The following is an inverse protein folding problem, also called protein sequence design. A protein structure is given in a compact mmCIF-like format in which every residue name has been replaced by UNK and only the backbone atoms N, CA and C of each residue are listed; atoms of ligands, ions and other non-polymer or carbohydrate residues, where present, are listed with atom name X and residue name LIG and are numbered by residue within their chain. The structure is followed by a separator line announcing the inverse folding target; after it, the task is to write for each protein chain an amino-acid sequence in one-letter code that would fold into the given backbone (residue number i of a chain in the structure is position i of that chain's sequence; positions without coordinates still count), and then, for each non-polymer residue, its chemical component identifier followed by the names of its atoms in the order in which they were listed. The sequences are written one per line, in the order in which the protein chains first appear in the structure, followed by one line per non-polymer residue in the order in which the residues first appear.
data_IF_475112179234
#
_entry.id   IF_475112179234
#
_cell.length_a   1.000
_cell.length_b   1.000
_cell.length_c   1.000
_cell.angle_alpha   90.00
_cell.angle_beta   90.00
_cell.angle_gamma   90.00
#
_symmetry.space_group_name_H-M   'P 1'
#
loop_
_entity.id
_entity.type
_entity.pdbx_description
1 polymer ?
#
# COMPACT_ATOMS: atom_id res chain seq x y z
N UNK A 1 -4.25 -7.32 21.95
CA UNK A 1 -2.41 -6.43 21.52
C UNK A 1 -1.86 -6.59 20.36
N UNK A 2 -1.70 -5.28 19.45
CA UNK A 2 -1.26 -5.21 18.60
C UNK A 2 0.22 -6.18 17.98
N UNK A 3 -0.11 -6.58 17.12
CA UNK A 3 1.20 -7.17 16.48
C UNK A 3 2.09 -6.28 15.11
N UNK A 4 3.05 -5.57 15.62
CA UNK A 4 3.95 -5.09 14.84
C UNK A 4 5.01 -5.53 14.26
N UNK A 5 5.04 -5.81 12.82
CA UNK A 5 6.08 -6.41 12.34
C UNK A 5 6.36 -4.90 11.26
N UNK A 6 7.98 -5.15 10.56
CA UNK A 6 8.59 -4.63 9.43
C UNK A 6 9.36 -5.58 9.02
N UNK A 7 9.16 -5.00 7.37
CA UNK A 7 10.39 -6.12 6.46
C UNK A 7 10.67 -5.02 5.98
N UNK A 8 11.78 -5.01 5.44
CA UNK A 8 12.68 -4.36 4.13
C UNK A 8 12.42 -5.51 2.82
N UNK A 9 12.34 -4.74 1.76
CA UNK A 9 11.98 -5.38 0.73
C UNK A 9 13.31 -6.24 0.01
N UNK A 10 13.75 -7.20 -0.55
CA UNK A 10 14.67 -7.53 -1.07
C UNK A 10 15.56 -8.31 -0.19
N UNK A 11 15.93 -7.67 1.54
CA UNK A 11 16.20 -8.22 2.33
C UNK A 11 15.77 -9.21 3.37
N UNK A 12 14.67 -9.17 3.42
CA UNK A 12 13.94 -10.10 4.56
C UNK A 12 12.94 -11.24 3.68
N UNK A 13 12.50 -12.15 4.31
CA UNK A 13 11.54 -13.04 4.25
C UNK A 13 10.42 -12.56 4.50
N UNK A 14 9.45 -12.07 3.52
CA UNK A 14 8.19 -11.83 3.55
C UNK A 14 7.43 -12.58 3.75
N UNK A 15 6.57 -13.17 4.55
CA UNK A 15 5.35 -13.71 4.54
C UNK A 15 4.04 -13.46 3.47
N UNK A 16 4.08 -14.23 2.62
CA UNK A 16 3.00 -13.72 1.40
C UNK A 16 1.78 -14.10 2.01
N UNK A 17 1.22 -14.61 2.99
CA UNK A 17 -0.34 -14.54 3.87
C UNK A 17 0.13 -14.80 5.30
N UNK A 18 -1.14 -13.47 5.84
CA UNK A 18 -1.61 -13.52 7.02
C UNK A 18 -2.88 -13.66 7.20
N UNK A 19 -3.49 -14.32 8.39
CA UNK A 19 -4.61 -14.56 8.52
C UNK A 19 -5.17 -14.31 10.10
N UNK A 20 -5.96 -12.83 10.30
CA UNK A 20 -6.34 -12.39 11.45
C UNK A 20 -7.44 -12.79 11.51
N UNK A 21 -7.36 -13.38 12.86
CA UNK A 21 -8.92 -13.96 13.79
C UNK A 21 -9.88 -12.72 14.39
N UNK A 22 -10.18 -13.13 15.23
CA UNK A 22 -11.28 -12.06 16.42
C UNK A 22 -10.50 -11.22 16.58
N UNK A 23 -10.69 -10.18 16.65
CA UNK A 23 -10.12 -8.90 17.77
C UNK A 23 -8.67 -8.54 17.30
N UNK A 24 -8.30 -9.82 16.92
CA UNK A 24 -6.67 -9.45 15.81
C UNK A 24 -6.40 -8.02 15.43
N UNK A 25 -5.35 -7.22 15.62
CA UNK A 25 -4.87 -6.70 15.21
C UNK A 25 -3.08 -6.58 14.40
N UNK A 26 -3.12 -6.17 13.34
CA UNK A 26 -1.66 -6.02 12.76
C UNK A 26 -1.39 -4.75 12.08
N UNK A 27 -0.51 -4.07 12.51
CA UNK A 27 0.63 -3.08 12.16
C UNK A 27 1.37 -3.71 11.19
N UNK A 28 1.53 -3.60 9.99
CA UNK A 28 2.71 -4.09 9.23
C UNK A 28 3.57 -2.95 8.27
N UNK A 29 4.62 -2.11 8.24
CA UNK A 29 5.46 -1.44 7.25
C UNK A 29 5.87 -2.42 6.82
N UNK A 30 6.41 -1.82 5.27
CA UNK A 30 7.10 -2.29 3.90
C UNK A 30 7.58 -1.34 3.36
N UNK A 31 9.28 -1.67 3.51
CA UNK A 31 10.36 -0.59 3.23
C UNK A 31 10.83 -1.48 2.13
N UNK A 32 11.00 -0.29 1.03
CA UNK A 32 11.87 -0.59 -0.13
C UNK A 32 12.89 0.71 -0.15
N UNK A 33 14.30 0.27 0.06
CA UNK A 33 15.43 1.12 0.23
C UNK A 33 15.70 1.50 -1.34
N UNK A 34 16.48 2.44 -1.44
CA UNK A 34 17.42 2.02 -2.52
C UNK A 34 17.87 0.96 -3.18
N UNK A 35 18.27 1.10 -4.33
CA UNK A 35 18.70 -0.39 -5.44
C UNK A 35 18.15 -1.22 -4.83
N UNK A 36 16.97 -1.48 -4.57
CA UNK A 36 16.17 -2.59 -4.26
C UNK A 36 15.25 -3.14 -5.62
N UNK A 37 15.75 -3.99 -6.34
CA UNK A 37 14.35 -4.53 -7.47
C UNK A 37 13.82 -6.30 -7.20
N UNK A 38 12.56 -6.47 -6.76
CA UNK A 38 12.14 -7.15 -6.35
C UNK A 38 10.13 -6.65 -6.53
N UNK A 39 9.77 -8.12 -6.03
CA UNK A 39 7.77 -8.47 -6.28
C UNK A 39 8.07 -8.50 -5.23
N UNK A 40 6.56 -8.01 -4.48
CA UNK A 40 6.05 -8.14 -2.90
C UNK A 40 4.57 -8.82 -3.47
N UNK A 41 4.08 -9.97 -2.91
CA UNK A 41 2.66 -10.23 -3.00
C UNK A 41 2.00 -10.88 -1.84
N UNK A 42 1.09 -10.14 -1.43
CA UNK A 42 0.45 -10.09 -0.18
C UNK A 42 -0.69 -10.55 -0.07
N UNK A 43 -1.58 -11.45 0.44
CA UNK A 43 -2.59 -12.10 0.96
C UNK A 43 -2.73 -11.56 2.41
N UNK A 44 -3.68 -10.88 3.03
CA UNK A 44 -4.33 -10.26 4.00
C UNK A 44 -5.91 -10.86 4.15
N UNK A 45 -6.26 -11.85 4.96
CA UNK A 45 -7.65 -11.88 4.74
C UNK A 45 -7.56 -11.72 6.71
N UNK A 46 -9.25 -11.07 6.69
CA UNK A 46 -9.76 -10.73 7.77
C UNK A 46 -10.43 -11.82 8.09
N UNK A 47 -10.54 -12.96 8.76
CA UNK A 47 -11.37 -13.95 9.67
C UNK A 47 -12.57 -13.87 10.73
N UNK A 48 -12.36 -13.56 11.37
CA UNK A 48 -12.66 -13.00 12.75
C UNK A 48 -12.77 -11.19 12.93
N UNK A 49 -14.58 -11.21 13.20
CA UNK A 49 -14.89 -10.11 13.68
C UNK A 49 -14.14 -9.11 14.61
N UNK A 50 -14.23 -7.81 14.71
CA UNK A 50 -13.42 -6.92 15.02
C UNK A 50 -11.85 -7.15 14.36
N UNK A 51 -10.93 -7.73 13.55
CA UNK A 51 -9.69 -7.69 13.31
C UNK A 51 -9.68 -6.23 12.55
N UNK A 52 -8.53 -5.88 12.67
CA UNK A 52 -7.83 -4.71 12.25
C UNK A 52 -6.37 -4.81 11.94
N UNK A 53 -6.09 -4.05 10.42
CA UNK A 53 -4.78 -4.15 9.69
C UNK A 53 -4.45 -3.05 9.19
N UNK A 54 -3.27 -2.37 9.47
CA UNK A 54 -2.71 -1.18 9.26
C UNK A 54 -1.71 -1.70 8.41
N UNK A 55 -1.12 -1.84 7.33
CA UNK A 55 -0.18 -1.82 6.48
C UNK A 55 0.48 -0.33 5.65
N UNK A 56 1.46 -0.02 5.77
CA UNK A 56 2.22 1.03 5.32
C UNK A 56 2.79 0.64 4.55
N UNK A 57 3.49 0.97 3.41
CA UNK A 57 4.64 0.82 2.34
C UNK A 57 5.10 2.22 2.06
N UNK A 58 6.26 2.76 2.37
CA UNK A 58 7.36 3.37 1.80
C UNK A 58 8.25 3.08 1.28
N UNK A 59 8.65 3.56 0.24
CA UNK A 59 9.94 3.19 -1.07
C UNK A 59 10.42 4.34 -1.90
N UNK A 60 11.47 3.85 -1.90
CA UNK A 60 12.47 4.83 -2.49
C UNK A 60 12.95 4.57 -3.41
N UNK A 61 12.74 4.58 -4.97
CA UNK A 61 13.27 4.33 -6.41
C UNK A 61 14.19 5.25 -6.64
N UNK A 62 15.23 5.88 -7.03
CA UNK A 62 16.15 6.98 -7.41
C UNK A 62 16.42 6.62 -8.81
N UNK A 63 16.73 5.69 -8.69
CA UNK A 63 17.78 4.97 -9.92
C UNK A 63 16.87 4.05 -10.80
N UNK A 64 17.06 3.14 -11.34
CA UNK A 64 16.97 1.97 -12.40
C UNK A 64 15.71 0.73 -12.06
N UNK A 65 15.95 0.87 -10.84
CA UNK A 65 14.87 -0.13 -9.66
C UNK A 65 13.51 -0.22 -10.43
N UNK A 66 13.07 -1.79 -9.68
CA UNK A 66 11.66 -2.11 -10.69
C UNK A 66 11.19 -2.89 -9.54
N UNK A 67 10.11 -2.04 -9.09
CA UNK A 67 9.38 -2.60 -7.79
C UNK A 67 7.94 -3.06 -8.20
N UNK A 68 7.77 -4.19 -7.78
CA UNK A 68 6.14 -4.58 -8.16
C UNK A 68 5.88 -5.45 -6.59
N UNK A 69 4.52 -4.38 -6.36
CA UNK A 69 3.79 -4.52 -4.84
C UNK A 69 2.13 -4.96 -5.64
N UNK A 70 1.79 -5.79 -5.00
CA UNK A 70 0.55 -6.51 -4.87
C UNK A 70 0.26 -6.95 -3.74
N UNK A 71 -1.22 -5.89 -3.66
CA UNK A 71 -1.54 -6.82 -1.75
C UNK A 71 -3.22 -6.79 -2.05
N UNK A 72 -3.34 -8.10 -1.76
CA UNK A 72 -5.44 -8.63 -1.91
C UNK A 72 -5.64 -8.75 -0.27
N UNK A 73 -6.34 -7.64 0.00
CA UNK A 73 -7.32 -7.79 1.71
C UNK A 73 -8.85 -8.12 1.20
N UNK A 74 -8.83 -9.23 2.18
CA UNK A 74 -9.89 -9.55 2.07
C UNK A 74 -10.42 -9.53 3.21
N UNK A 75 -11.82 -9.48 3.15
CA UNK A 75 -12.96 -9.16 4.32
C UNK A 75 -14.23 -10.14 4.54
N UNK A 76 -13.59 -11.96 4.70
CA UNK A 76 -14.87 -12.69 5.21
C UNK A 76 -15.81 -12.02 6.18
N UNK A 77 -15.74 -11.69 6.98
CA UNK A 77 -16.31 -11.14 8.26
C UNK A 77 -17.05 -9.86 8.45
N UNK A 78 -18.16 -8.93 8.73
CA UNK A 78 -18.03 -8.04 9.41
C UNK A 78 -17.23 -7.20 10.59
N UNK A 79 -17.43 -5.29 10.34
CA UNK A 79 -16.71 -5.28 12.09
C UNK A 79 -15.35 -4.65 11.76
N UNK A 80 -14.76 -5.79 10.41
CA UNK A 80 -13.44 -5.50 10.17
C UNK A 80 -13.13 -4.39 9.73
N UNK A 81 -11.92 -3.86 10.02
CA UNK A 81 -10.87 -2.74 9.69
C UNK A 81 -9.75 -2.53 9.15
N UNK A 82 -9.51 -2.02 7.73
CA UNK A 82 -8.44 -2.33 6.68
C UNK A 82 -7.82 -0.81 6.31
N UNK A 83 -6.52 -0.53 6.65
CA UNK A 83 -6.15 0.30 6.21
C UNK A 83 -4.56 0.40 5.31
N UNK A 84 -4.59 1.03 3.93
CA UNK A 84 -3.40 0.65 3.12
C UNK A 84 -2.53 2.09 3.05
N UNK A 85 -1.59 2.36 3.18
CA UNK A 85 -0.87 3.41 3.20
C UNK A 85 0.44 3.44 2.22
N UNK A 86 0.43 3.71 1.35
CA UNK A 86 1.45 3.55 0.09
C UNK A 86 1.86 4.87 -0.36
N UNK A 87 3.65 4.90 -0.15
CA UNK A 87 4.32 6.50 -0.26
C UNK A 87 5.41 5.89 -0.99
N UNK A 88 5.71 6.61 -2.46
CA UNK A 88 6.56 6.91 -3.52
C UNK A 88 7.24 7.70 -3.80
N UNK A 89 8.74 7.82 -3.51
CA UNK A 89 9.54 8.73 -4.11
C UNK A 89 10.27 7.77 -5.93
N UNK A 90 9.91 7.76 -6.51
CA UNK A 90 10.80 7.28 -7.90
C UNK A 90 11.20 8.44 -9.01
N UNK A 91 12.88 7.59 -9.11
CA UNK A 91 13.35 8.75 -10.21
C UNK A 91 13.81 7.97 -10.79
N UNK A 92 15.39 8.47 -11.85
CA UNK A 92 16.17 8.05 -12.34
C UNK A 92 15.33 7.46 -13.80
N UNK A 93 15.17 5.70 -13.93
CA UNK A 93 14.68 5.15 -14.54
C UNK A 93 14.03 4.24 -14.06
N UNK A 94 13.67 4.32 -12.62
CA UNK A 94 13.15 3.04 -11.78
C UNK A 94 11.71 2.83 -12.63
N UNK A 95 10.77 1.73 -12.25
CA UNK A 95 9.92 1.90 -12.51
C UNK A 95 8.79 0.65 -11.85
N UNK A 96 7.83 0.67 -11.06
CA UNK A 96 6.86 0.85 -9.88
C UNK A 96 5.43 0.31 -10.12
N UNK A 97 4.99 -0.68 -9.96
CA UNK A 97 3.50 -1.36 -9.66
C UNK A 97 3.46 -1.63 -8.83
N UNK A 98 2.17 -0.57 -8.67
CA UNK A 98 1.28 -0.69 -7.51
C UNK A 98 -0.29 -1.57 -7.66
N UNK A 99 -0.36 -2.85 -6.90
CA UNK A 99 -1.69 -3.54 -7.38
C UNK A 99 -2.67 -3.79 -6.10
N UNK A 100 -3.70 -2.74 -5.96
CA UNK A 100 -4.12 -3.23 -4.70
C UNK A 100 -5.82 -3.63 -5.26
N UNK A 101 -6.09 -4.73 -4.43
CA UNK A 101 -7.20 -4.93 -4.63
C UNK A 101 -8.18 -5.37 -2.82
N UNK A 102 -8.88 -4.75 -3.12
CA UNK A 102 -9.91 -5.23 -1.49
C UNK A 102 -11.13 -5.77 -2.20
N UNK A 103 -11.30 -7.04 -1.25
CA UNK A 103 -12.32 -7.97 -1.35
C UNK A 103 -13.43 -7.79 0.01
N UNK A 104 -14.82 -7.52 -0.40
CA UNK A 104 -15.59 -7.16 1.28
C UNK A 104 -16.65 -8.25 1.10
N UNK A 105 -16.67 -9.32 1.40
CA UNK A 105 -17.83 -10.17 1.18
C UNK A 105 -18.91 -10.18 1.38
N UNK A 106 -20.13 -10.75 0.82
CA UNK A 106 -21.40 -10.33 1.03
C UNK A 106 -22.12 -9.91 2.72
N UNK A 107 -21.47 -10.99 3.82
CA UNK A 107 -21.71 -10.49 5.23
C UNK A 107 -20.70 -10.30 5.85
N UNK A 108 -19.94 -9.50 5.02
CA UNK A 108 -19.04 -8.57 5.71
C UNK A 108 -19.37 -7.18 6.05
N UNK A 109 -20.72 -6.87 6.68
CA UNK A 109 -21.20 -5.92 6.48
C UNK A 109 -20.71 -4.74 7.63
N UNK A 110 -20.50 -3.49 8.03
CA UNK A 110 -19.41 -2.77 8.83
C UNK A 110 -18.17 -2.58 8.70
N UNK A 111 -17.77 -2.95 7.28
CA UNK A 111 -16.21 -3.19 7.26
C UNK A 111 -16.06 -2.03 6.77
N UNK A 112 -14.82 -1.34 7.24
CA UNK A 112 -14.06 -0.13 6.81
C UNK A 112 -12.95 -0.51 6.27
N UNK A 113 -13.09 -0.10 5.23
CA UNK A 113 -11.62 -0.46 4.57
C UNK A 113 -10.79 0.42 2.98
N UNK A 114 -9.55 1.38 3.72
CA UNK A 114 -9.06 2.36 3.01
C UNK A 114 -7.67 1.46 2.60
N UNK A 115 -7.78 2.27 0.79
CA UNK A 115 -6.62 2.26 0.47
C UNK A 115 -6.27 3.37 -0.70
N UNK A 116 -4.97 4.03 -0.52
CA UNK A 116 -4.16 5.10 -0.60
C UNK A 116 -2.83 4.87 -1.42
N UNK A 117 -2.09 5.12 -2.45
CA UNK A 117 -1.03 5.01 -3.26
C UNK A 117 -0.43 6.22 -3.74
N UNK A 118 0.15 7.22 -2.97
CA UNK A 118 0.74 8.24 -3.55
C UNK A 118 1.92 8.32 -3.98
N UNK A 119 2.45 8.76 -4.95
CA UNK A 119 3.59 9.09 -5.36
C UNK A 119 4.43 10.68 -6.07
N UNK A 120 5.56 10.50 -5.92
CA UNK A 120 5.93 11.62 -6.47
C UNK A 120 7.02 11.36 -7.45
N UNK A 121 7.35 11.69 -8.80
CA UNK A 121 8.26 11.14 -9.80
C UNK A 121 9.42 12.65 -10.05
N UNK A 122 10.48 12.68 -9.62
CA UNK A 122 12.05 12.92 -9.63
C UNK A 122 12.18 13.35 -11.00
N UNK A 123 12.12 12.43 -12.16
CA UNK A 123 12.20 12.53 -13.35
C UNK A 123 10.95 12.25 -14.74
N UNK A 124 11.68 12.69 -15.95
CA UNK A 124 10.19 12.27 -16.94
C UNK A 124 10.47 10.72 -17.46
N UNK A 125 11.67 10.34 -16.85
CA UNK A 125 11.93 8.86 -17.59
C UNK A 125 11.51 8.12 -16.08
N UNK A 126 11.13 8.06 -14.97
CA UNK A 126 10.74 7.32 -14.10
C UNK A 126 8.92 6.93 -14.33
N UNK A 127 8.61 6.06 -13.83
CA UNK A 127 7.53 5.43 -14.07
C UNK A 127 6.81 4.76 -12.94
N UNK A 128 5.32 5.08 -12.59
CA UNK A 128 4.70 4.47 -11.71
C UNK A 128 3.37 3.86 -12.25
N UNK A 129 2.70 2.79 -12.30
CA UNK A 129 1.40 2.42 -12.68
C UNK A 129 0.68 2.02 -10.94
N UNK A 130 -0.59 2.70 -11.22
CA UNK A 130 -1.20 2.27 -9.51
C UNK A 130 -2.42 1.78 -10.50
N UNK A 131 -3.03 1.03 -9.74
CA UNK A 131 -4.35 -0.08 -9.97
C UNK A 131 -4.94 -0.33 -9.24
N UNK A 132 -5.48 0.55 -7.92
CA UNK A 132 -6.59 -0.23 -7.02
C UNK A 132 -7.82 -0.46 -7.60
N UNK A 133 -8.02 -1.79 -6.99
CA UNK A 133 -9.37 -2.14 -6.71
C UNK A 133 -10.06 -2.65 -6.01
N UNK A 134 -11.49 -2.55 -5.88
CA UNK A 134 -12.97 -2.57 -4.78
C UNK A 134 -14.03 -3.60 -5.57
N UNK A 135 -14.14 -5.09 -4.51
CA UNK A 135 -15.27 -5.53 -5.20
C UNK A 135 -16.04 -5.95 -3.80
N UNK A 136 -17.14 -5.02 -3.91
CA UNK A 136 -17.80 -5.02 -2.64
C UNK A 136 -19.47 -5.26 -2.66
N UNK A 137 -19.22 -6.47 -2.19
CA UNK A 137 -20.26 -7.77 -2.08
C UNK A 137 -21.67 -7.26 -0.93
N UNK A 138 -21.34 -6.44 -0.12
CA UNK A 138 -22.24 -6.11 1.04
C UNK A 138 -22.33 -4.73 0.74
N UNK A 139 -23.69 -4.61 1.53
CA UNK A 139 -24.28 -3.21 1.24
C UNK A 139 -24.16 -1.85 2.47
N UNK A 140 -23.23 -2.48 3.92
CA UNK A 140 -23.45 -1.52 4.50
C UNK A 140 -22.26 -1.29 5.11
N UNK A 141 -21.08 -0.61 4.30
CA UNK A 141 -19.49 -0.43 4.40
C UNK A 141 -19.46 0.54 4.50
N UNK A 142 -18.13 0.86 4.34
CA UNK A 142 -17.48 2.64 4.24
C UNK A 142 -16.16 2.23 3.58
N UNK A 143 -15.86 2.26 2.08
CA UNK A 143 -14.73 1.71 1.39
C UNK A 143 -14.17 3.06 0.40
N UNK A 144 -13.10 3.13 0.07
CA UNK A 144 -12.40 3.90 -1.02
C UNK A 144 -10.90 3.30 -1.08
N UNK A 145 -10.54 4.17 -2.25
CA UNK A 145 -9.50 3.55 -2.68
C UNK A 145 -8.93 4.92 -3.18
N UNK A 146 -7.28 5.72 -3.60
CA UNK A 146 -6.75 6.84 -4.28
C UNK A 146 -5.68 6.70 -4.47
N UNK A 147 -5.12 7.28 -5.58
CA UNK A 147 -4.09 6.91 -6.36
C UNK A 147 -3.64 7.94 -6.77
N UNK A 148 -2.27 8.94 -6.20
CA UNK A 148 -1.68 10.20 -7.00
C UNK A 148 -0.69 9.59 -8.07
N UNK A 149 -0.44 10.45 -8.62
CA UNK A 149 0.84 9.78 -9.55
C UNK A 149 1.48 11.65 -9.80
N UNK A 150 2.55 12.52 -9.56
CA UNK A 150 3.06 13.91 -8.94
C UNK A 150 4.12 14.31 -9.78
N UNK A 151 4.74 15.21 -9.36
CA UNK A 151 5.75 15.57 -10.04
C UNK A 151 6.20 16.99 -9.32
N UNK A 152 7.52 17.03 -8.75
CA UNK A 152 7.69 18.46 -8.13
C UNK A 152 7.48 19.98 -9.17
N UNK A 153 6.70 20.87 -8.80
CA UNK A 153 6.98 22.23 -9.58
C UNK A 153 8.59 22.52 -9.68
N UNK A 154 8.64 22.86 -10.59
CA UNK A 154 10.18 23.44 -10.97
C UNK A 154 9.92 24.88 -10.30
N UNK A 155 9.18 25.55 -10.68
CA UNK A 155 9.43 26.96 -9.90
C UNK A 155 9.11 27.08 -8.76
N UNK A 156 8.39 26.15 -8.08
CA UNK A 156 8.11 26.30 -6.97
C UNK A 156 9.19 25.76 -6.20
N UNK A 157 10.29 24.63 -6.66
CA UNK A 157 11.07 24.30 -6.22
C UNK A 157 12.29 25.26 -5.84
N UNK A 158 12.65 26.34 -7.39
CA UNK A 158 13.69 27.27 -7.55
C UNK A 158 13.14 28.35 -6.67
N UNK A 159 12.05 28.22 -6.47
CA UNK A 159 11.81 29.67 -5.29
C UNK A 159 12.05 29.65 -4.05
N UNK A 160 11.38 28.01 -3.54
CA UNK A 160 12.18 27.49 -2.56
C UNK A 160 13.42 27.87 -1.83
N UNK A 161 14.35 27.28 -2.73
CA UNK A 161 15.98 27.10 -2.85
C UNK A 161 16.63 28.42 -2.97
N UNK A 162 15.77 29.50 -3.41
CA UNK A 162 16.31 31.15 -3.49
C UNK A 162 15.94 31.84 -2.22
N UNK A 163 15.00 31.03 -1.14
CA UNK A 163 14.83 31.67 -0.16
C UNK A 163 15.65 31.21 1.30
N UNK A 164 16.34 29.94 1.23
CA UNK A 164 17.21 29.46 1.88
C UNK A 164 16.98 27.95 2.40
#
# INVERSE_FOLDING_TARGET
MTDFRIYFAGRDDIPGEFILGRDEKLDLLLVALPGVSCSIALHITLEGEGAEVNLGGPYLCPGNERLDISVTMEHKVGGCISSQDFKGIVGGTAQVGFYGRIVVAHDAQKTEAYQADHNILLTDTAKVTTRPQLEIYADDVKCSHGATVGKLDEDAQFYMRSRG
#
